data_IF_897394414647
#
_entry.id   IF_897394414647
#
_cell.length_a   1.000
_cell.length_b   1.000
_cell.length_c   1.000
_cell.angle_alpha   90.00
_cell.angle_beta   90.00
_cell.angle_gamma   90.00
#
_symmetry.space_group_name_H-M   'P 1'
#
loop_
_entity.id
_entity.type
_entity.pdbx_description
1 polymer ?
#
# COMPACT_ATOMS: atom_id res chain seq x y z
N UNK A 1 -15.71 5.35 22.11
CA UNK A 1 -14.73 5.56 21.08
C UNK A 1 -14.69 5.02 19.80
N UNK A 2 -14.67 6.04 18.51
CA UNK A 2 -14.72 5.60 17.60
C UNK A 2 -13.20 4.91 17.10
N UNK A 3 -13.30 3.60 16.33
CA UNK A 3 -12.07 3.12 16.04
C UNK A 3 -11.51 3.84 15.12
N UNK A 4 -10.00 3.80 15.26
CA UNK A 4 -9.27 4.52 13.62
C UNK A 4 -9.56 3.44 12.86
N UNK A 5 -10.19 3.61 11.31
CA UNK A 5 -9.89 2.92 10.14
C UNK A 5 -9.03 3.39 8.93
N UNK A 6 -8.32 2.44 8.61
CA UNK A 6 -7.77 2.58 7.30
C UNK A 6 -8.68 3.23 6.24
N UNK A 7 -7.54 4.05 5.31
CA UNK A 7 -8.31 4.60 4.09
C UNK A 7 -8.00 4.12 3.07
N UNK A 8 -8.26 3.63 2.10
CA UNK A 8 -7.57 2.50 1.32
C UNK A 8 -7.88 3.33 0.09
N UNK A 9 -6.68 3.14 -0.68
CA UNK A 9 -6.79 3.86 -2.07
C UNK A 9 -7.45 2.21 -3.12
N UNK A 10 -8.23 2.45 -3.93
CA UNK A 10 -8.50 1.22 -4.38
C UNK A 10 -8.23 1.49 -6.17
N UNK A 11 -7.85 0.78 -6.67
CA UNK A 11 -7.36 0.74 -8.13
C UNK A 11 -8.32 1.05 -8.94
N UNK A 12 -9.82 1.75 -9.18
CA UNK A 12 -11.12 2.14 -9.24
C UNK A 12 -10.90 3.54 -9.95
N UNK A 13 -11.70 3.96 -10.64
CA UNK A 13 -12.07 4.94 -11.45
C UNK A 13 -12.87 6.30 -10.50
N UNK A 14 -13.17 5.59 -9.49
CA UNK A 14 -13.99 6.59 -8.08
C UNK A 14 -12.70 7.21 -7.03
N UNK A 15 -13.36 8.63 -7.43
CA UNK A 15 -13.05 9.85 -6.28
C UNK A 15 -12.83 9.68 -4.89
N UNK A 16 -12.46 8.64 -4.49
CA UNK A 16 -12.67 9.15 -2.74
C UNK A 16 -11.90 7.18 -2.58
N UNK A 17 -11.80 7.46 -1.41
CA UNK A 17 -11.09 6.57 -0.38
C UNK A 17 -11.92 5.52 0.13
N UNK A 18 -11.66 4.50 0.60
CA UNK A 18 -12.51 3.19 1.05
C UNK A 18 -12.52 3.30 2.27
N UNK A 19 -13.05 2.93 3.39
CA UNK A 19 -12.79 2.47 5.00
C UNK A 19 -12.70 1.30 5.17
N UNK A 20 -11.48 0.39 5.47
CA UNK A 20 -11.55 -0.97 5.64
C UNK A 20 -11.02 -1.25 7.06
N UNK A 21 -11.08 -2.56 7.95
CA UNK A 21 -10.53 -2.83 9.10
C UNK A 21 -9.13 -2.95 9.22
N UNK A 22 -8.27 -2.63 10.02
CA UNK A 22 -6.96 -3.41 10.02
C UNK A 22 -6.94 -4.60 10.34
N UNK A 23 -6.05 -5.29 9.72
CA UNK A 23 -6.00 -7.16 10.28
C UNK A 23 -6.42 -7.47 11.88
N UNK A 24 -6.45 -8.45 11.69
CA UNK A 24 -7.27 -8.99 13.02
C UNK A 24 -6.27 -9.03 14.23
N UNK A 25 -6.26 -8.52 15.38
CA UNK A 25 -5.51 -7.81 16.12
C UNK A 25 -4.41 -6.30 16.37
N UNK A 26 -4.72 -6.02 15.11
CA UNK A 26 -4.16 -4.86 15.02
C UNK A 26 -4.74 -3.33 15.04
N UNK A 27 -4.00 -2.61 15.26
CA UNK A 27 -4.81 -1.20 15.33
C UNK A 27 -4.56 -0.26 14.15
N UNK A 28 -5.14 0.44 13.28
CA UNK A 28 -4.88 1.60 12.38
C UNK A 28 -3.72 2.80 13.11
N UNK A 29 -2.89 2.64 11.91
CA UNK A 29 -1.35 3.55 12.86
C UNK A 29 -1.40 4.38 11.27
N UNK A 30 -0.89 5.62 11.52
CA UNK A 30 -0.33 6.23 10.28
C UNK A 30 1.02 5.96 9.94
N UNK A 31 1.92 4.99 10.56
CA UNK A 31 3.26 4.12 9.67
C UNK A 31 2.12 3.13 9.03
N UNK A 32 1.71 2.75 8.79
CA UNK A 32 0.88 1.50 7.90
C UNK A 32 0.55 2.64 6.34
N UNK A 33 0.86 4.10 6.03
CA UNK A 33 0.43 4.71 5.24
C UNK A 33 1.39 4.19 3.66
N UNK A 34 0.77 3.79 3.11
CA UNK A 34 1.48 3.41 1.67
C UNK A 34 2.15 1.88 1.59
N UNK A 35 1.75 0.98 2.78
CA UNK A 35 1.74 -0.41 2.67
C UNK A 35 0.88 -0.39 1.65
N UNK A 36 0.50 -1.71 0.91
CA UNK A 36 0.01 -2.60 0.12
C UNK A 36 -1.09 -3.58 1.19
N UNK A 37 -1.74 -3.78 0.44
CA UNK A 37 -3.34 -4.42 1.11
C UNK A 37 -3.85 -4.94 0.54
N UNK A 38 -4.66 -6.50 0.30
CA UNK A 38 -5.40 -7.06 -0.24
C UNK A 38 -6.95 -6.90 0.74
N UNK A 39 -8.01 -6.18 -0.28
CA UNK A 39 -8.94 -6.14 0.42
C UNK A 39 -10.09 -6.54 -0.62
N UNK A 40 -11.37 -7.23 0.55
CA UNK A 40 -12.55 -7.66 -0.87
C UNK A 40 -13.45 -5.97 -1.02
N UNK A 41 -13.45 -6.45 -2.68
CA UNK A 41 -14.69 -5.13 -3.32
C UNK A 41 -15.59 -5.83 -3.43
N UNK A 42 -16.56 -6.18 -3.40
CA UNK A 42 -17.74 -6.80 -3.86
C UNK A 42 -17.53 -8.09 -3.75
N UNK A 43 -17.63 -8.88 -4.96
CA UNK A 43 -17.05 -10.65 -5.51
C UNK A 43 -15.68 -10.32 -5.42
N UNK A 44 -15.32 -9.55 -5.83
CA UNK A 44 -13.84 -9.23 -6.23
C UNK A 44 -12.76 -9.09 -4.68
N UNK A 45 -11.40 -9.49 -5.39
CA UNK A 45 -10.55 -8.97 -4.44
C UNK A 45 -9.75 -8.01 -4.78
N UNK A 46 -9.04 -7.04 -4.19
CA UNK A 46 -8.18 -5.75 -5.18
C UNK A 46 -6.69 -5.73 -4.16
N UNK A 47 -6.11 -5.72 -4.78
CA UNK A 47 -4.22 -5.22 -4.56
C UNK A 47 -4.30 -3.53 -4.48
N UNK A 48 -4.62 -3.26 -3.29
CA UNK A 48 -4.71 -1.67 -3.25
C UNK A 48 -3.46 -1.04 -1.99
N UNK A 49 -3.97 0.25 -2.10
CA UNK A 49 -2.52 0.72 -0.67
C UNK A 49 -3.64 1.68 0.04
N UNK A 50 -2.37 1.78 1.32
CA UNK A 50 -3.20 2.53 2.34
C UNK A 50 -2.69 4.10 2.22
N UNK A 51 -3.79 4.69 2.01
CA UNK A 51 -3.58 6.58 1.91
C UNK A 51 -3.83 7.47 3.00
N UNK A 52 -4.37 6.52 3.65
CA UNK A 52 -4.66 7.57 5.07
C UNK A 52 -5.00 6.64 6.53
N UNK A 53 -5.46 7.55 7.74
CA UNK A 53 -5.79 6.64 8.91
C UNK A 53 -6.74 7.80 9.52
N UNK A 54 -8.18 7.51 9.59
CA UNK A 54 -9.14 8.30 9.91
C UNK A 54 -10.31 7.43 10.41
N UNK A 55 -11.10 8.22 11.07
CA UNK A 55 -12.70 7.74 11.50
C UNK A 55 -13.61 7.10 10.78
N UNK A 56 -13.98 6.34 10.91
CA UNK A 56 -14.72 5.78 9.71
C UNK A 56 -16.19 6.81 9.35
N UNK A 57 -16.68 6.38 8.40
CA UNK A 57 -17.81 6.94 7.66
C UNK A 57 -18.83 6.35 8.77
N UNK A 58 -19.82 6.97 8.94
CA UNK A 58 -20.80 6.77 9.92
C UNK A 58 -21.72 5.97 8.81
N UNK A 59 -21.71 6.44 8.07
CA UNK A 59 -22.56 5.21 6.79
C UNK A 59 -22.29 4.14 6.74
N UNK A 60 -21.26 3.37 6.62
CA UNK A 60 -20.69 2.39 6.27
C UNK A 60 -19.99 1.65 7.31
N UNK A 61 -20.24 2.02 8.45
CA UNK A 61 -19.55 1.77 9.80
C UNK A 61 -19.84 0.27 10.19
N UNK A 62 -20.59 -0.19 10.42
CA UNK A 62 -21.30 -1.67 10.62
C UNK A 62 -20.91 -2.53 9.10
N UNK A 63 -20.61 -2.14 7.74
CA UNK A 63 -19.88 -3.10 7.04
C UNK A 63 -18.41 -2.85 6.59
N UNK A 64 -17.93 -2.46 7.31
CA UNK A 64 -16.53 -2.55 7.15
C UNK A 64 -15.65 -4.02 7.56
N UNK A 65 -14.78 -4.23 6.42
CA UNK A 65 -14.26 -5.59 6.28
C UNK A 65 -12.80 -5.53 6.11
N UNK A 66 -12.15 -6.49 7.35
CA UNK A 66 -10.70 -6.59 7.32
C UNK A 66 -9.76 -6.22 6.12
N UNK A 67 -8.47 -5.56 5.89
CA UNK A 67 -7.78 -5.92 5.21
C UNK A 67 -6.73 -7.21 5.31
N UNK A 68 -6.02 -7.38 4.57
CA UNK A 68 -4.82 -8.90 4.32
C UNK A 68 -3.75 -7.64 4.45
N UNK A 69 -2.84 -8.02 4.91
CA UNK A 69 -1.57 -7.21 4.92
C UNK A 69 -0.20 -7.99 3.39
N UNK A 70 0.25 -7.30 2.92
CA UNK A 70 0.90 -7.90 2.06
C UNK A 70 2.38 -8.00 2.28
N UNK A 71 2.90 -6.94 2.85
CA UNK A 71 4.51 -6.79 3.03
C UNK A 71 4.15 -5.78 4.93
N UNK A 72 5.25 -5.85 5.93
CA UNK A 72 5.01 -5.34 6.94
C UNK A 72 5.59 -3.87 7.06
N UNK A 73 5.78 -3.35 5.57
CA UNK A 73 6.75 -1.96 5.53
C UNK A 73 5.75 -1.06 4.57
N UNK A 74 5.78 0.35 4.37
CA UNK A 74 5.16 1.18 3.32
C UNK A 74 6.04 0.74 2.69
N UNK A 75 4.96 0.58 1.08
CA UNK A 75 5.83 0.21 -0.50
C UNK A 75 6.19 1.74 -0.59
N UNK A 76 5.11 2.40 -0.70
CA UNK A 76 5.20 3.94 -1.12
C UNK A 76 5.21 4.73 0.37
N UNK A 77 6.44 5.55 0.18
CA UNK A 77 6.05 6.68 1.52
C UNK A 77 6.64 8.31 0.75
N UNK A 78 7.26 8.84 2.06
CA UNK A 78 7.63 9.90 1.66
C UNK A 78 7.66 10.53 0.98
N UNK A 79 8.65 11.39 -0.05
CA UNK A 79 8.31 12.03 -1.04
C UNK A 79 8.05 11.64 -2.77
N UNK A 80 8.03 10.39 -2.48
CA UNK A 80 7.64 9.40 -3.76
C UNK A 80 6.01 9.76 -3.10
N UNK A 81 5.63 9.05 -2.46
CA UNK A 81 4.00 9.07 -2.24
C UNK A 81 3.55 10.63 -2.38
N UNK A 82 3.98 11.69 -1.67
CA UNK A 82 3.31 13.31 -1.78
C UNK A 82 3.70 13.25 -3.19
N UNK A 83 4.29 13.13 -4.00
CA UNK A 83 4.46 13.10 -5.16
C UNK A 83 2.98 12.73 -5.80
N UNK A 84 3.02 11.35 -5.35
CA UNK A 84 2.11 10.89 -6.25
C UNK A 84 0.37 11.39 -6.37
N UNK A 85 0.26 11.53 -4.60
CA UNK A 85 -0.56 12.46 -4.52
C UNK A 85 -0.84 13.85 -5.07
N UNK A 86 0.09 14.75 -5.20
CA UNK A 86 0.12 15.82 -5.74
C UNK A 86 -0.11 15.61 -7.02
N UNK A 87 0.64 14.66 -7.90
CA UNK A 87 -0.18 14.44 -9.06
C UNK A 87 -1.87 13.91 -9.59
N UNK A 88 -2.04 13.03 -8.44
CA UNK A 88 -3.71 13.25 -8.48
C UNK A 88 -4.28 14.19 -8.51
N UNK A 89 -3.94 15.21 -7.56
CA UNK A 89 -4.64 16.25 -7.59
C UNK A 89 -4.62 17.42 -9.12
N UNK A 90 -3.24 17.16 -9.49
CA UNK A 90 -2.95 17.94 -10.57
C UNK A 90 -3.94 17.78 -12.08
N UNK A 91 -3.80 16.32 -11.96
CA UNK A 91 -4.60 15.52 -13.07
C UNK A 91 -6.15 15.13 -12.90
N UNK A 92 -6.79 15.54 -11.84
CA UNK A 92 -8.11 15.31 -11.49
C UNK A 92 -8.39 13.58 -11.56
N UNK A 93 -7.34 13.16 -11.46
CA UNK A 93 -7.49 11.74 -11.19
C UNK A 93 -7.50 11.16 -10.11
N UNK A 94 -8.63 10.11 -9.87
CA UNK A 94 -8.42 9.33 -8.94
C UNK A 94 -7.31 8.54 -8.03
N UNK A 95 -6.81 8.86 -6.94
CA UNK A 95 -6.05 8.92 -6.18
C UNK A 95 -5.12 7.11 -6.88
N UNK A 96 -6.39 6.33 -6.32
CA UNK A 96 -6.03 5.03 -6.48
C UNK A 96 -5.78 4.49 -8.13
N UNK A 97 -5.74 5.22 -9.05
CA UNK A 97 -5.38 4.69 -10.52
C UNK A 97 -4.18 5.32 -10.03
N UNK A 98 -3.98 6.21 -9.84
CA UNK A 98 -2.19 6.80 -10.01
C UNK A 98 -1.35 6.17 -9.17
N UNK A 99 -1.49 5.89 -8.10
CA UNK A 99 -0.92 5.07 -7.13
C UNK A 99 -0.58 3.16 -7.46
N UNK A 100 -1.54 2.52 -8.37
CA UNK A 100 -2.00 1.51 -8.74
C UNK A 100 -0.46 1.93 -10.39
N UNK A 101 -1.04 2.27 -11.28
CA UNK A 101 -0.04 3.49 -12.21
C UNK A 101 1.61 3.42 -11.81
N UNK A 102 1.50 3.70 -10.79
CA UNK A 102 3.20 3.95 -10.43
C UNK A 102 3.52 2.79 -9.91
N UNK A 103 3.15 1.49 -9.45
CA UNK A 103 3.70 0.22 -9.44
C UNK A 103 3.75 -0.50 -10.52
N UNK A 104 4.86 -1.48 -10.65
CA UNK A 104 5.13 -2.70 -11.58
C UNK A 104 3.67 -3.56 -11.46
N UNK A 105 3.80 -4.20 -12.66
CA UNK A 105 2.24 -5.03 -12.89
C UNK A 105 2.52 -6.26 -11.77
N UNK A 106 3.16 -6.26 -11.44
CA UNK A 106 3.37 -7.97 -10.76
C UNK A 106 3.06 -7.39 -9.48
N UNK A 107 3.41 -5.90 -8.77
CA UNK A 107 3.03 -5.37 -7.41
C UNK A 107 1.60 -4.99 -7.45
N UNK A 108 1.22 -4.64 -8.74
CA UNK A 108 -0.66 -4.11 -8.59
C UNK A 108 -1.76 -5.78 -8.41
N UNK A 109 -1.02 -6.64 -8.68
CA UNK A 109 -1.27 -7.87 -9.01
C UNK A 109 -1.18 -8.42 -7.09
N UNK A 110 -0.38 -7.72 -6.64
CA UNK A 110 -0.39 -8.65 -5.54
C UNK A 110 0.81 -9.54 -5.05
N UNK A 111 1.71 -9.83 -5.83
CA UNK A 111 2.66 -10.70 -5.99
C UNK A 111 3.70 -10.29 -4.86
N UNK A 112 4.58 -10.96 -4.50
CA UNK A 112 5.46 -10.77 -3.38
C UNK A 112 6.85 -9.71 -3.54
N UNK A 113 6.93 -8.87 -2.84
CA UNK A 113 8.24 -8.35 -3.35
C UNK A 113 9.49 -8.84 -3.90
N UNK A 114 9.89 -8.57 -4.86
CA UNK A 114 10.93 -9.43 -5.52
C UNK A 114 12.17 -9.40 -4.69
N UNK A 115 12.85 -10.88 -4.57
CA UNK A 115 14.50 -10.62 -4.12
C UNK A 115 15.81 -9.34 -4.59
N UNK A 116 16.17 -8.33 -3.89
CA UNK A 116 16.56 -7.56 -5.01
C UNK A 116 18.12 -7.89 -4.79
N UNK A 117 18.49 -8.87 -3.72
CA UNK A 117 19.76 -9.12 -3.71
C UNK A 117 20.32 -9.50 -4.87
N UNK A 118 21.54 -8.40 -5.29
CA UNK A 118 22.24 -8.94 -6.30
C UNK A 118 23.17 -9.80 -5.84
N UNK A 119 23.36 -10.96 -6.94
CA UNK A 119 24.97 -11.88 -6.72
C UNK A 119 25.85 -11.23 -7.55
N UNK A 120 26.85 -11.37 -7.08
CA UNK A 120 28.66 -10.63 -7.15
C UNK A 120 29.54 -11.44 -7.02
N UNK A 121 30.85 -11.14 -7.39
CA UNK A 121 31.86 -12.06 -7.27
C UNK A 121 32.72 -10.86 -6.32
N UNK A 122 32.93 -11.15 -5.28
CA UNK A 122 33.97 -9.98 -4.45
C UNK A 122 35.54 -11.02 -4.13
N UNK A 123 36.61 -10.27 -3.98
CA UNK A 123 37.84 -10.97 -3.28
C UNK A 123 37.52 -11.71 -2.14
N UNK A 124 38.09 -12.98 -2.02
CA UNK A 124 38.20 -12.93 -0.45
C UNK A 124 38.95 -12.71 0.53
N UNK A 125 39.32 -12.98 1.67
CA UNK A 125 40.44 -12.06 2.61
C UNK A 125 41.80 -12.44 1.56
N UNK A 126 41.61 -13.49 1.75
CA UNK A 126 43.17 -14.49 0.79
C UNK A 126 43.28 -13.71 -0.36
N UNK A 127 41.90 -13.93 -0.97
CA UNK A 127 42.71 -13.05 -2.23
C UNK A 127 43.51 -11.70 -2.98
N UNK A 128 42.46 -10.68 -1.60
CA UNK A 128 42.77 -9.30 -1.89
C UNK A 128 44.67 -9.62 -0.87
N UNK A 129 44.49 -10.04 -0.35
CA UNK A 129 46.48 -10.92 -0.11
C UNK A 129 47.42 -10.63 -0.95
N UNK A 130 46.66 -11.89 -1.52
CA UNK A 130 47.75 -12.32 -2.91
C UNK A 130 47.57 -10.62 -4.41
N UNK A 131 47.24 -9.76 -4.16
CA UNK A 131 46.90 -8.84 -4.94
C UNK A 131 48.19 -8.11 -4.21
#
# INVERSE_FOLDING_TARGET
>A
MTDAVLKVALPLPLPRLFDYLPAAGAAADPADIGRRVRVPFGNRVLCALVAGVGAADAAFADALKPVEWLEPEPLLAGELLASLRWLARYLHAPLGEVLATALPAALRRGEPLPDTHAWGWCLSEAGAIAL
#
